data_IF_351041128896
#
_entry.id   IF_351041128896
#
_cell.length_a   1.000
_cell.length_b   1.000
_cell.length_c   1.000
_cell.angle_alpha   90.00
_cell.angle_beta   90.00
_cell.angle_gamma   90.00
#
_symmetry.space_group_name_H-M   'P 1'
#
loop_
_entity.id
_entity.type
_entity.pdbx_description
1 polymer ?
#
# COMPACT_ATOMS: atom_id res chain seq x y z
N UNK A 1 11.36 13.99 -20.15
CA UNK A 1 9.90 13.41 -20.51
C UNK A 1 10.25 11.77 -20.39
N UNK A 2 9.84 10.95 -19.38
CA UNK A 2 10.30 9.30 -18.96
C UNK A 2 9.95 8.17 -20.11
N UNK A 3 10.48 7.39 -20.75
CA UNK A 3 9.65 6.62 -21.64
C UNK A 3 8.68 5.34 -20.73
N UNK A 4 8.06 5.17 -21.31
CA UNK A 4 7.15 3.77 -20.70
C UNK A 4 8.12 3.06 -19.98
N UNK A 5 9.18 2.34 -20.42
CA UNK A 5 9.69 1.15 -19.93
C UNK A 5 10.59 1.57 -18.60
N UNK A 6 11.06 3.20 -18.82
CA UNK A 6 11.69 3.35 -17.48
C UNK A 6 11.03 3.73 -16.17
N UNK A 7 9.25 4.34 -16.46
CA UNK A 7 8.36 4.24 -15.69
C UNK A 7 7.79 3.41 -15.27
N UNK A 8 7.69 2.26 -16.42
CA UNK A 8 7.19 0.83 -15.35
C UNK A 8 8.52 0.13 -14.97
N UNK A 9 9.67 0.53 -14.92
CA UNK A 9 10.74 0.15 -13.99
C UNK A 9 11.12 0.39 -12.70
N UNK A 10 10.57 1.87 -12.41
CA UNK A 10 10.16 2.62 -11.64
C UNK A 10 9.45 2.52 -10.64
N UNK A 11 8.13 1.96 -11.10
CA UNK A 11 7.00 1.49 -10.23
C UNK A 11 7.38 0.28 -9.99
N UNK A 12 7.84 -0.90 -10.26
CA UNK A 12 7.87 -1.73 -10.24
C UNK A 12 9.17 -2.08 -9.04
N UNK A 13 10.33 -0.92 -9.46
CA UNK A 13 10.66 -0.78 -7.91
C UNK A 13 10.22 -0.22 -6.83
N UNK A 14 9.08 1.03 -6.39
CA UNK A 14 8.35 1.28 -5.59
C UNK A 14 7.18 0.24 -5.03
N UNK A 15 7.04 -0.55 -6.06
CA UNK A 15 5.96 -1.62 -5.52
C UNK A 15 6.72 -2.61 -4.75
N UNK A 16 7.61 -2.89 -4.94
CA UNK A 16 9.12 -3.63 -4.24
C UNK A 16 9.17 -3.13 -3.19
N UNK A 17 9.64 -1.86 -3.03
CA UNK A 17 9.47 -1.20 -1.59
C UNK A 17 8.89 -1.04 -1.03
N UNK A 18 7.86 -1.22 -1.05
CA UNK A 18 6.19 -1.34 0.13
C UNK A 18 6.93 -2.37 0.44
N UNK A 19 6.70 -3.44 -0.31
CA UNK A 19 6.86 -4.79 0.15
C UNK A 19 7.64 -5.31 1.09
N UNK A 20 8.85 -4.76 0.65
CA UNK A 20 10.32 -4.94 1.52
C UNK A 20 10.18 -4.33 3.23
N UNK A 21 9.70 -3.46 3.17
CA UNK A 21 9.05 -2.57 4.19
C UNK A 21 7.91 -3.25 5.04
N UNK A 22 7.15 -3.78 4.29
CA UNK A 22 6.43 -4.71 5.14
C UNK A 22 6.72 -5.64 5.41
N UNK A 23 7.64 -6.63 4.57
CA UNK A 23 8.40 -7.69 5.54
C UNK A 23 9.55 -7.49 6.72
N UNK A 24 9.81 -6.17 6.55
CA UNK A 24 11.00 -6.12 7.37
C UNK A 24 10.98 -5.09 8.52
N UNK A 25 9.41 -4.92 8.29
CA UNK A 25 8.59 -3.64 9.65
C UNK A 25 9.95 -2.01 9.54
N UNK A 26 9.86 -1.99 8.62
CA UNK A 26 10.61 -0.79 8.45
C UNK A 26 9.29 0.43 8.09
N UNK A 27 9.02 0.88 8.87
CA UNK A 27 8.56 1.96 8.86
C UNK A 27 8.56 3.31 8.56
N UNK A 28 10.23 3.57 8.59
CA UNK A 28 10.64 4.85 7.81
C UNK A 28 10.77 4.53 6.39
N UNK A 29 11.06 3.09 6.13
CA UNK A 29 11.18 2.86 4.31
C UNK A 29 9.41 3.02 3.86
N UNK A 30 8.42 2.56 4.61
CA UNK A 30 7.40 2.85 4.04
C UNK A 30 6.83 3.79 4.27
N UNK A 31 7.01 4.58 4.68
CA UNK A 31 6.51 6.15 4.62
C UNK A 31 7.14 7.08 3.49
N UNK A 32 8.19 6.57 2.94
CA UNK A 32 8.72 7.06 1.89
C UNK A 32 8.00 7.19 0.41
N UNK A 33 7.26 5.83 0.31
CA UNK A 33 6.40 5.76 -0.61
C UNK A 33 5.34 6.38 -1.02
N UNK A 34 4.67 7.15 0.16
CA UNK A 34 3.39 7.94 0.24
C UNK A 34 3.84 9.50 -0.62
N UNK A 35 2.70 9.55 -0.60
CA UNK A 35 2.47 11.10 -1.69
C UNK A 35 1.72 11.58 -0.42
N UNK A 36 1.79 13.35 0.64
CA UNK A 36 1.57 13.65 1.56
C UNK A 36 0.25 14.07 1.30
N UNK A 37 -0.57 14.02 0.19
CA UNK A 37 -2.00 13.78 -0.12
C UNK A 37 -2.59 12.77 -0.44
N UNK A 38 -1.81 11.63 -0.03
CA UNK A 38 -2.47 10.61 -0.02
C UNK A 38 -3.69 10.38 0.52
N UNK A 39 -4.52 8.97 -0.21
CA UNK A 39 -6.23 8.66 0.06
C UNK A 39 -5.78 7.06 0.31
N UNK A 40 -6.39 6.88 1.07
CA UNK A 40 -6.09 5.00 1.67
C UNK A 40 -7.61 4.86 2.31
N UNK A 41 -8.78 4.48 1.74
CA UNK A 41 -10.37 3.83 2.10
C UNK A 41 -9.88 2.16 2.36
N UNK A 42 -10.79 2.05 3.36
CA UNK A 42 -10.21 0.19 4.19
C UNK A 42 -11.67 0.58 4.16
N UNK A 43 -12.17 -0.88 4.64
CA UNK A 43 -13.37 -1.58 5.14
C UNK A 43 -13.22 -1.60 6.72
N UNK A 44 -13.66 -1.36 7.29
CA UNK A 44 -14.23 -1.46 9.09
C UNK A 44 -13.92 -2.78 9.70
N UNK A 45 -13.84 -4.20 8.72
CA UNK A 45 -13.53 -5.02 9.18
C UNK A 45 -13.61 -5.87 8.22
N UNK A 46 -13.08 -7.36 8.32
CA UNK A 46 -12.95 -8.06 7.27
C UNK A 46 -14.23 -8.79 6.18
N UNK A 47 -15.60 -8.08 7.05
CA UNK A 47 -16.60 -8.65 6.24
C UNK A 47 -17.49 -7.67 5.75
N UNK A 48 -16.74 -6.28 5.27
CA UNK A 48 -17.43 -5.23 5.49
C UNK A 48 -16.95 -4.82 3.77
N UNK A 49 -17.94 -5.90 2.74
CA UNK A 49 -16.83 -5.31 1.69
C UNK A 49 -17.27 -4.46 0.51
N UNK A 50 -18.88 -4.05 1.30
CA UNK A 50 -19.22 -2.79 -0.02
C UNK A 50 -18.68 -1.57 0.31
N UNK A 51 -18.39 -0.63 -0.67
CA UNK A 51 -17.71 0.72 -0.79
C UNK A 51 -17.89 1.82 0.24
N UNK A 52 -19.14 1.94 0.50
CA UNK A 52 -20.32 2.21 1.27
C UNK A 52 -19.54 2.84 2.79
N UNK A 53 -19.23 1.30 2.91
CA UNK A 53 -18.60 0.89 4.39
C UNK A 53 -17.53 1.57 4.73
N UNK A 54 -16.52 1.39 3.61
CA UNK A 54 -15.14 2.21 3.92
C UNK A 54 -15.44 3.43 4.40
N UNK A 55 -13.90 3.27 5.32
CA UNK A 55 -13.88 4.26 5.75
C UNK A 55 -11.98 4.83 5.89
N UNK A 56 -11.78 6.20 6.08
CA UNK A 56 -10.73 6.73 5.84
C UNK A 56 -10.16 6.84 7.62
N UNK A 57 -10.04 6.15 7.86
CA UNK A 57 -9.11 5.83 9.45
C UNK A 57 -7.85 6.87 9.53
N UNK A 58 -7.28 6.49 8.28
CA UNK A 58 -5.39 7.50 8.58
C UNK A 58 -6.07 9.36 8.20
N UNK A 59 -7.07 9.27 7.81
CA UNK A 59 -7.34 10.57 6.99
C UNK A 59 -6.62 10.97 6.06
N UNK A 60 -6.20 12.15 6.03
CA UNK A 60 -5.04 12.50 4.99
C UNK A 60 -4.04 12.32 5.56
N UNK A 61 -3.03 12.02 4.69
CA UNK A 61 -1.48 11.85 5.09
C UNK A 61 -1.26 12.34 5.90
N UNK A 62 -0.35 12.35 7.21
CA UNK A 62 0.12 13.07 8.19
C UNK A 62 1.57 11.99 8.47
N UNK A 63 2.90 11.85 8.36
CA UNK A 63 3.78 11.57 8.67
C UNK A 63 3.62 10.75 9.90
N UNK A 64 3.45 11.98 10.66
CA UNK A 64 3.75 11.49 12.49
C UNK A 64 2.76 10.39 13.10
N UNK A 65 1.12 10.61 12.71
CA UNK A 65 0.34 9.83 12.76
C UNK A 65 0.31 8.71 12.08
N UNK A 66 0.43 8.39 10.88
CA UNK A 66 0.71 7.80 9.84
C UNK A 66 1.69 6.79 10.35
N UNK A 67 3.21 6.87 10.16
CA UNK A 67 4.35 6.40 10.99
C UNK A 67 4.26 5.88 12.45
N UNK A 68 3.16 6.37 13.49
CA UNK A 68 3.16 5.73 14.86
C UNK A 68 1.96 5.06 14.61
N UNK A 69 1.30 4.89 14.12
CA UNK A 69 0.15 3.24 13.42
C UNK A 69 0.68 2.47 13.12
N UNK A 70 1.58 2.38 11.77
CA UNK A 70 2.30 1.35 11.29
C UNK A 70 2.98 0.45 12.03
N UNK A 71 4.19 1.78 13.22
CA UNK A 71 4.94 1.05 13.81
C UNK A 71 3.91 0.81 14.87
N UNK A 72 2.82 1.00 15.70
CA UNK A 72 2.39 0.16 16.76
C UNK A 72 2.16 -1.01 16.08
N UNK A 73 1.32 -1.12 14.89
CA UNK A 73 1.22 -2.82 14.23
C UNK A 73 2.32 -3.13 14.32
N UNK A 74 4.06 -3.06 13.99
CA UNK A 74 4.62 -3.63 13.91
C UNK A 74 5.25 -4.34 15.57
N UNK A 75 5.07 -3.09 16.33
CA UNK A 75 5.52 -3.63 17.64
C UNK A 75 4.41 -4.70 18.39
N UNK A 76 2.80 -4.80 18.02
CA UNK A 76 2.47 -5.53 18.91
C UNK A 76 2.37 -6.42 17.88
N UNK A 77 2.53 -6.89 16.40
CA UNK A 77 2.31 -7.97 16.34
C UNK A 77 3.38 -8.53 14.93
N UNK A 78 3.17 -10.14 15.50
CA UNK A 78 4.30 -10.90 14.56
C UNK A 78 3.82 -11.31 13.14
N UNK A 79 4.88 -10.75 11.97
CA UNK A 79 4.29 -10.82 10.59
C UNK A 79 4.63 -12.65 10.17
N UNK A 80 3.37 -13.11 10.22
CA UNK A 80 3.19 -14.41 9.86
C UNK A 80 3.91 -15.02 8.28
N UNK A 81 3.08 -14.03 7.44
CA UNK A 81 3.65 -14.17 6.24
C UNK A 81 3.10 -12.69 5.32
N UNK A 82 3.99 -12.40 4.30
CA UNK A 82 3.50 -11.31 3.54
C UNK A 82 3.51 -11.59 2.21
N UNK A 83 2.73 -12.27 1.16
CA UNK A 83 2.61 -12.36 0.02
C UNK A 83 2.17 -11.69 -0.85
N UNK A 84 2.77 -11.16 -1.72
CA UNK A 84 2.28 -10.27 -2.80
C UNK A 84 2.71 -10.50 -3.96
N UNK A 85 1.70 -10.54 -4.64
CA UNK A 85 1.87 -10.76 -6.66
C UNK A 85 1.80 -9.78 -7.37
N UNK A 86 1.75 -8.60 -8.36
CA UNK A 86 1.87 -7.84 -8.61
C UNK A 86 1.28 -8.59 -10.30
N UNK A 87 -0.09 -8.10 -10.09
CA UNK A 87 -1.08 -8.48 -11.50
C UNK A 87 -0.75 -7.78 -12.85
N UNK A 88 -0.54 -5.94 -12.59
CA UNK A 88 -0.73 -5.58 -13.73
C UNK A 88 0.09 -4.34 -13.18
N UNK A 89 0.51 -3.59 -14.15
CA UNK A 89 1.15 -2.14 -14.73
C UNK A 89 0.68 -1.63 -15.37
N UNK A 90 0.22 -0.83 -15.77
CA UNK A 90 -0.05 0.59 -16.39
C UNK A 90 0.67 1.91 -16.34
N UNK A 91 1.20 2.40 -17.29
CA UNK A 91 1.74 3.72 -17.29
C UNK A 91 0.77 4.45 -18.49
N UNK A 92 0.55 5.88 -17.67
CA UNK A 92 0.08 6.74 -18.98
C UNK A 92 1.41 6.95 -19.81
N UNK A 93 0.36 7.77 -21.05
CA UNK A 93 0.86 7.91 -22.17
C UNK A 93 1.79 9.09 -22.25
N UNK A 94 1.51 9.83 -21.05
CA UNK A 94 2.63 10.95 -20.75
C UNK A 94 3.83 10.65 -19.90
N UNK A 95 3.94 9.41 -19.33
CA UNK A 95 4.93 9.02 -18.43
C UNK A 95 4.76 9.42 -17.11
N UNK A 96 3.96 9.36 -16.48
CA UNK A 96 3.95 10.80 -15.13
C UNK A 96 2.56 10.14 -14.02
N UNK A 97 1.88 8.95 -14.77
CA UNK A 97 0.88 8.44 -13.83
C UNK A 97 1.09 6.98 -14.05
N UNK A 98 0.56 6.39 -13.25
CA UNK A 98 0.54 4.38 -12.97
C UNK A 98 -0.49 4.39 -12.54
N UNK A 99 -0.93 3.29 -12.30
CA UNK A 99 -1.53 2.50 -11.15
C UNK A 99 -0.81 0.89 -11.39
N UNK A 100 -1.19 -0.12 -10.13
CA UNK A 100 -0.58 -1.12 -10.18
C UNK A 100 -1.53 -1.91 -9.47
N UNK A 101 -1.54 -2.90 -10.02
CA UNK A 101 -2.67 -4.03 -9.65
C UNK A 101 -2.03 -5.16 -8.60
N UNK A 102 -2.49 -5.34 -7.39
CA UNK A 102 -1.68 -6.44 -6.31
C UNK A 102 -2.38 -7.07 -5.67
N UNK A 103 -2.15 -8.04 -5.70
CA UNK A 103 -2.28 -9.33 -4.68
C UNK A 103 -2.48 -9.31 -3.50
N UNK A 104 -2.56 -9.08 -2.60
CA UNK A 104 -1.96 -8.99 -1.22
C UNK A 104 -2.35 -10.56 -0.22
N UNK A 105 -2.06 -11.32 0.19
CA UNK A 105 -2.13 -12.23 1.31
C UNK A 105 -1.04 -11.64 2.30
N UNK A 106 -1.12 -10.88 3.22
CA UNK A 106 -0.57 -10.63 4.56
C UNK A 106 -0.93 -10.88 5.93
N UNK A 107 -0.47 -12.05 6.37
CA UNK A 107 -1.11 -12.62 8.13
C UNK A 107 0.16 -12.19 9.09
N UNK A 108 -0.88 -11.17 10.00
CA UNK A 108 -0.23 -10.75 11.01
C UNK A 108 -0.71 -11.40 12.27
N UNK A 109 -0.07 -11.34 13.76
CA UNK A 109 -0.88 -12.35 14.82
C UNK A 109 -0.02 -11.38 15.72
N UNK A 110 -1.31 -11.39 16.89
CA UNK A 110 -1.13 -10.42 18.08
C UNK A 110 -0.22 -11.24 18.88
N UNK A 111 0.16 -10.85 19.82
CA UNK A 111 0.61 -11.73 21.50
C UNK A 111 -0.48 -12.51 22.41
N UNK A 112 -1.53 -12.60 22.16
CA UNK A 112 -2.76 -13.23 22.59
C UNK A 112 -2.52 -14.63 21.61
N UNK A 113 -1.83 -14.05 19.98
CA UNK A 113 -2.44 -15.77 19.47
C UNK A 113 -3.56 -15.10 18.45
N UNK A 114 -4.15 -13.90 18.28
CA UNK A 114 -5.37 -13.62 17.72
C UNK A 114 -4.52 -13.15 15.90
N UNK A 115 -5.41 -13.82 15.14
CA UNK A 115 -4.94 -13.48 13.82
C UNK A 115 -5.31 -11.89 13.06
N UNK A 116 -4.89 -11.17 12.62
CA UNK A 116 -4.99 -10.21 11.64
C UNK A 116 -4.45 -10.24 9.93
N UNK A 117 -5.97 -10.09 9.57
CA UNK A 117 -5.16 -11.06 8.07
C UNK A 117 -5.89 -9.94 6.79
N UNK A 118 -4.88 -9.78 6.09
CA UNK A 118 -4.93 -8.63 4.93
C UNK A 118 -4.88 -9.73 3.69
N UNK A 119 -6.00 -9.97 2.75
CA UNK A 119 -6.43 -10.80 2.07
C UNK A 119 -7.46 -10.12 0.68
N UNK A 120 -6.81 -9.69 -0.47
CA UNK A 120 -7.68 -9.64 -1.39
C UNK A 120 -6.60 -8.70 -2.69
N UNK A 121 -7.31 -8.02 -3.48
CA UNK A 121 -6.79 -7.21 -4.28
C UNK A 121 -6.81 -5.69 -4.04
N UNK A 122 -5.69 -5.00 -4.15
CA UNK A 122 -5.87 -3.46 -4.23
C UNK A 122 -5.08 -2.84 -5.61
N UNK A 123 -5.91 -2.07 -5.68
CA UNK A 123 -5.15 -0.80 -6.82
C UNK A 123 -4.45 0.41 -6.22
N UNK A 124 -3.49 0.44 -6.43
CA UNK A 124 -2.19 1.47 -5.97
C UNK A 124 -1.74 2.23 -7.25
N UNK A 125 -2.62 3.82 -7.05
CA UNK A 125 -2.36 5.00 -7.52
C UNK A 125 -0.82 5.75 -7.73
N UNK A 126 -0.56 6.05 -8.65
CA UNK A 126 1.00 6.44 -8.38
C UNK A 126 0.84 7.58 -9.37
N UNK A 127 1.59 8.60 -8.96
CA UNK A 127 1.73 9.93 -9.86
C UNK A 127 3.44 10.38 -9.50
N UNK A 128 4.24 10.84 -10.68
CA UNK A 128 5.77 11.51 -11.15
C UNK A 128 5.62 12.74 -10.38
N UNK A 129 6.19 13.38 -9.38
CA UNK A 129 6.30 14.39 -8.33
C UNK A 129 7.62 15.19 -9.06
N UNK A 130 7.84 15.05 -10.48
CA UNK A 130 9.60 15.54 -11.15
C UNK A 130 10.22 15.12 -10.77
N UNK A 131 10.70 15.11 -9.30
CA UNK A 131 11.92 13.60 -9.00
C UNK A 131 11.56 12.35 -8.65
N UNK A 132 10.40 12.18 -8.26
CA UNK A 132 10.24 10.70 -7.87
C UNK A 132 9.08 10.62 -7.71
N UNK A 133 8.93 8.83 -7.64
CA UNK A 133 7.30 8.75 -7.70
C UNK A 133 6.81 8.58 -6.47
N UNK A 134 5.48 8.68 -6.19
CA UNK A 134 4.89 8.96 -4.99
C UNK A 134 3.08 7.75 -4.75
N UNK A 135 2.94 7.19 -4.20
CA UNK A 135 1.61 6.60 -3.95
C UNK A 135 0.79 7.82 -3.77
N UNK A 136 -0.20 7.71 -4.31
CA UNK A 136 -1.40 9.28 -4.36
C UNK A 136 -2.48 8.42 -4.01
N UNK A 137 -3.14 6.72 -4.23
CA UNK A 137 -4.24 6.54 -3.66
C UNK A 137 -4.20 4.97 -3.52
N UNK A 138 -4.76 4.46 -2.91
CA UNK A 138 -4.79 3.15 -2.47
C UNK A 138 -5.72 3.07 -2.09
N UNK A 139 -6.50 1.63 -2.86
CA UNK A 139 -7.74 1.15 -2.55
C UNK A 139 -8.00 0.13 -1.55
N UNK A 140 -8.85 -0.15 -0.41
CA UNK A 140 -9.40 -1.27 0.44
C UNK A 140 -9.36 -2.45 -0.56
N UNK A 141 -8.85 -3.70 0.06
CA UNK A 141 -8.54 -4.86 -0.84
C UNK A 141 -9.95 -5.74 -1.02
N UNK A 142 -9.46 -5.66 -2.13
CA UNK A 142 -10.82 -5.69 -2.93
C UNK A 142 -11.27 -7.40 -3.09
N UNK A 143 -12.20 -8.22 -2.50
CA UNK A 143 -12.64 -9.46 -2.76
C UNK A 143 -12.89 -9.54 -4.71
N UNK A 144 -12.42 -11.26 -4.89
CA UNK A 144 -12.68 -10.66 -6.29
C UNK A 144 -12.65 -12.50 -6.96
#
# INVERSE_FOLDING_TARGET
MKTRAEAEKEIVEIVNRETRAWDSKDVDLLITVFHHDMVWPWPVNSDAHDPLHWVLMLGRFDAERWKKVWQDLFDTHALIHNRRQTKKIEISEQGDGAFAVVDVDTLWRDRAGKDFHWKGRACKVYSWMGTEWKMTMHTGLLNY
#
